data_IF_685999801631
#
_entry.id   IF_685999801631
#
_cell.length_a   1.000
_cell.length_b   1.000
_cell.length_c   1.000
_cell.angle_alpha   90.00
_cell.angle_beta   90.00
_cell.angle_gamma   90.00
#
_symmetry.space_group_name_H-M   'P 1'
#
loop_
_entity.id
_entity.type
_entity.pdbx_description
1 polymer ?
#
# COMPACT_ATOMS: atom_id res chain seq x y z
N UNK A 1 11.08 2.04 -11.80
CA UNK A 1 12.65 1.40 -11.57
C UNK A 1 13.57 0.80 -11.29
N UNK A 2 14.40 2.53 -11.13
CA UNK A 2 15.59 2.05 -9.60
C UNK A 2 14.99 1.46 -8.02
N UNK A 3 13.71 1.90 -7.90
CA UNK A 3 13.06 1.29 -6.48
C UNK A 3 13.17 -0.17 -6.39
N UNK A 4 12.99 -0.87 -7.85
CA UNK A 4 13.01 -2.31 -7.97
C UNK A 4 14.12 -2.96 -8.11
N UNK A 5 14.67 -2.22 -8.23
CA UNK A 5 16.43 -2.95 -8.20
C UNK A 5 17.09 -2.65 -6.66
N UNK A 6 16.47 -1.65 -6.31
CA UNK A 6 17.33 -1.38 -4.58
C UNK A 6 16.37 -2.69 -4.34
N UNK A 7 15.53 -2.54 -4.41
CA UNK A 7 14.76 -3.77 -3.77
C UNK A 7 14.93 -5.49 -3.63
N UNK A 8 15.32 -5.70 -5.16
CA UNK A 8 16.11 -6.67 -5.35
C UNK A 8 17.67 -6.80 -5.12
N UNK A 9 18.30 -5.88 -5.12
CA UNK A 9 19.84 -5.73 -4.45
C UNK A 9 19.69 -6.18 -2.78
N UNK A 10 19.16 -5.15 -2.04
CA UNK A 10 18.95 -5.72 -0.86
C UNK A 10 18.19 -7.43 -0.19
N UNK A 11 17.61 -7.70 -0.98
CA UNK A 11 16.79 -9.59 -1.08
C UNK A 11 17.96 -10.09 -1.62
N UNK A 12 19.06 -9.81 -2.36
CA UNK A 12 19.94 -10.70 -3.05
C UNK A 12 20.87 -10.94 -1.47
N UNK A 13 21.05 -9.60 -1.23
CA UNK A 13 21.98 -9.84 0.47
C UNK A 13 21.71 -10.37 1.39
N UNK A 14 20.39 -10.66 1.70
CA UNK A 14 19.27 -11.40 2.60
C UNK A 14 19.67 -13.06 2.32
N UNK A 15 19.55 -13.08 1.14
CA UNK A 15 19.39 -14.87 0.69
C UNK A 15 21.21 -14.87 0.77
N UNK A 16 21.68 -14.20 0.84
CA UNK A 16 23.87 -14.54 1.25
C UNK A 16 23.60 -14.65 2.52
N UNK A 17 23.37 -14.05 3.16
CA UNK A 17 23.52 -14.23 4.57
C UNK A 17 22.78 -15.63 5.05
N UNK A 18 21.50 -15.96 4.40
CA UNK A 18 20.77 -16.68 4.93
C UNK A 18 21.28 -18.29 4.85
N UNK A 19 22.38 -18.20 3.84
CA UNK A 19 23.39 -18.92 3.08
C UNK A 19 24.58 -19.32 4.00
N UNK A 20 25.12 -18.49 4.64
CA UNK A 20 25.87 -18.25 5.31
C UNK A 20 26.02 -18.77 7.17
N UNK A 21 24.78 -18.16 7.31
CA UNK A 21 24.04 -18.82 8.81
C UNK A 21 24.09 -20.32 8.69
N UNK A 22 23.56 -20.52 7.58
CA UNK A 22 23.20 -22.22 7.56
C UNK A 22 24.68 -22.98 7.02
N UNK A 23 25.98 -22.21 6.30
CA UNK A 23 27.19 -23.02 5.90
C UNK A 23 27.93 -22.97 7.23
N UNK A 24 27.50 -22.07 8.40
CA UNK A 24 28.16 -22.04 9.93
C UNK A 24 27.56 -23.23 10.66
N UNK A 25 26.36 -23.81 10.40
CA UNK A 25 25.73 -24.60 11.01
C UNK A 25 26.01 -26.37 10.35
N UNK A 26 26.98 -26.75 9.58
CA UNK A 26 27.04 -27.56 9.05
C UNK A 26 28.12 -28.20 9.75
N UNK A 27 27.98 -29.40 10.91
CA UNK A 27 28.66 -30.13 10.79
C UNK A 27 28.67 -31.77 10.31
N UNK A 28 29.86 -31.92 9.90
CA UNK A 28 30.21 -33.28 9.22
C UNK A 28 29.10 -34.27 8.95
N UNK A 29 28.17 -34.35 7.33
CA UNK A 29 27.23 -35.26 7.59
C UNK A 29 27.87 -35.86 6.17
N UNK A 30 28.22 -37.30 5.77
CA UNK A 30 28.36 -38.52 4.83
C UNK A 30 27.79 -37.90 3.85
N UNK A 31 28.43 -38.40 2.78
CA UNK A 31 28.07 -38.70 1.46
C UNK A 31 26.96 -40.02 0.98
N UNK A 32 25.59 -39.62 1.13
CA UNK A 32 24.95 -41.06 1.32
C UNK A 32 24.40 -40.83 -0.57
N UNK A 33 25.22 -41.62 -0.97
CA UNK A 33 24.68 -42.11 -2.81
C UNK A 33 23.72 -43.30 -2.85
N UNK A 34 22.36 -42.98 -3.11
CA UNK A 34 21.26 -43.30 -3.53
C UNK A 34 20.94 -42.74 -4.76
N UNK A 35 20.36 -43.53 -5.15
CA UNK A 35 19.15 -43.25 -7.28
C UNK A 35 18.67 -42.05 -6.43
N UNK A 36 18.70 -40.87 -7.34
CA UNK A 36 17.76 -39.68 -7.11
C UNK A 36 16.89 -40.08 -8.24
N UNK A 37 15.60 -40.87 -7.20
CA UNK A 37 14.41 -40.91 -7.89
C UNK A 37 13.69 -39.24 -8.23
N UNK A 38 13.71 -39.61 -9.82
CA UNK A 38 12.84 -38.44 -10.23
C UNK A 38 11.84 -37.76 -9.89
N UNK A 39 11.41 -36.53 -10.12
CA UNK A 39 9.77 -35.81 -9.17
C UNK A 39 8.73 -36.51 -9.80
N UNK A 40 8.02 -37.13 -9.13
CA UNK A 40 7.03 -38.02 -10.05
C UNK A 40 5.52 -37.42 -9.00
N UNK A 41 4.31 -37.47 -9.63
CA UNK A 41 2.73 -37.04 -9.22
C UNK A 41 2.46 -37.88 -8.14
N UNK A 42 3.25 -38.38 -7.29
CA UNK A 42 3.50 -39.26 -6.00
C UNK A 42 3.69 -37.96 -5.16
N UNK A 43 4.81 -37.35 -5.08
CA UNK A 43 5.72 -36.24 -4.30
C UNK A 43 5.46 -35.00 -5.12
N UNK A 44 4.23 -34.75 -5.31
CA UNK A 44 3.23 -33.55 -5.64
C UNK A 44 2.50 -33.49 -4.20
N UNK A 45 2.10 -32.69 -3.80
CA UNK A 45 1.44 -32.03 -2.68
C UNK A 45 0.33 -30.69 -2.69
N UNK A 46 -0.64 -30.65 -1.79
CA UNK A 46 -0.89 -29.67 -1.86
C UNK A 46 -0.67 -28.57 -0.60
N UNK A 47 -0.91 -27.62 -0.36
CA UNK A 47 -0.76 -27.24 1.14
C UNK A 47 -1.62 -25.96 1.51
N UNK A 48 -1.92 -25.55 2.72
CA UNK A 48 -2.68 -24.22 2.78
C UNK A 48 -2.61 -23.66 4.19
N UNK A 49 -2.57 -22.13 4.16
CA UNK A 49 -2.31 -21.07 4.99
C UNK A 49 -3.00 -20.15 5.38
N UNK A 50 -2.71 -19.95 6.42
CA UNK A 50 -3.07 -18.27 6.92
C UNK A 50 -2.02 -17.42 7.10
N UNK A 51 -1.64 -16.28 7.26
CA UNK A 51 -0.92 -15.23 7.35
C UNK A 51 -1.11 -13.64 7.95
N UNK A 52 -0.26 -13.21 8.50
CA UNK A 52 -0.90 -11.90 8.82
C UNK A 52 0.72 -11.11 8.09
N UNK A 53 -0.09 -9.46 7.93
CA UNK A 53 0.45 -8.83 6.69
C UNK A 53 0.74 -7.96 8.00
N UNK A 54 2.20 -6.76 7.26
CA UNK A 54 2.35 -5.66 7.40
C UNK A 54 2.45 -4.61 6.29
N UNK A 55 1.74 -4.10 5.88
CA UNK A 55 1.51 -3.16 4.74
C UNK A 55 2.29 -1.99 5.03
N UNK A 56 2.79 -1.62 3.89
CA UNK A 56 3.46 -0.12 3.99
C UNK A 56 3.02 0.66 2.17
N UNK A 57 2.61 1.83 1.96
CA UNK A 57 2.03 2.83 0.83
C UNK A 57 3.24 3.40 0.63
N UNK A 58 3.53 3.56 -0.67
CA UNK A 58 4.87 4.31 -1.20
C UNK A 58 4.13 4.93 -2.47
N UNK A 59 3.87 6.38 -2.10
CA UNK A 59 3.67 7.26 -3.39
C UNK A 59 3.25 8.64 -2.88
N UNK A 60 2.37 9.49 -3.03
CA UNK A 60 2.21 11.12 -3.61
C UNK A 60 2.12 11.08 -1.72
N UNK A 61 1.54 11.00 -1.32
CA UNK A 61 1.57 10.73 0.27
C UNK A 61 2.33 10.47 1.61
N UNK A 62 3.67 9.65 0.66
CA UNK A 62 4.70 8.93 1.39
C UNK A 62 5.69 8.31 0.75
N UNK A 63 6.54 9.35 0.53
CA UNK A 63 7.33 9.84 -1.22
C UNK A 63 9.19 9.44 -0.81
N UNK A 64 9.21 9.13 0.38
CA UNK A 64 10.67 9.21 1.00
C UNK A 64 10.96 7.70 1.29
N UNK A 65 12.21 7.16 0.81
CA UNK A 65 13.10 6.01 0.58
C UNK A 65 13.62 5.75 1.27
N UNK A 66 13.70 4.65 2.37
CA UNK A 66 14.84 4.19 2.83
C UNK A 66 13.98 2.60 2.46
N UNK A 67 13.81 1.50 1.85
CA UNK A 67 13.00 -0.04 1.83
C UNK A 67 13.68 -0.78 3.41
N UNK A 68 14.43 0.16 4.49
CA UNK A 68 15.17 -0.31 5.32
C UNK A 68 14.48 0.80 6.65
N UNK A 69 13.75 1.57 5.86
CA UNK A 69 13.14 2.88 7.12
C UNK A 69 11.78 2.42 6.81
N UNK A 70 11.04 1.51 7.32
CA UNK A 70 9.57 0.74 7.80
C UNK A 70 9.33 1.93 8.89
N UNK A 71 8.79 3.18 8.52
CA UNK A 71 8.51 4.07 9.37
C UNK A 71 7.38 3.07 10.02
N UNK A 72 7.14 2.38 11.15
CA UNK A 72 6.41 1.68 11.80
C UNK A 72 5.10 2.85 12.17
N UNK A 73 4.85 4.11 11.94
CA UNK A 73 3.97 4.92 12.07
C UNK A 73 2.73 4.53 10.79
N UNK A 74 3.14 4.30 9.28
CA UNK A 74 1.83 3.73 8.40
C UNK A 74 2.10 2.47 8.18
N UNK A 75 2.73 1.44 8.86
CA UNK A 75 2.35 0.12 8.76
C UNK A 75 1.17 -0.14 9.55
N UNK A 76 0.74 -0.62 8.49
CA UNK A 76 -0.92 -1.42 9.22
C UNK A 76 -1.56 -2.99 8.64
N UNK A 77 -1.69 -3.48 9.59
CA UNK A 77 -2.18 -5.03 9.61
C UNK A 77 -3.27 -5.28 8.37
N UNK A 78 -2.54 -6.55 7.99
CA UNK A 78 -3.98 -7.69 7.24
C UNK A 78 -3.52 -9.18 7.17
N UNK A 79 -4.50 -9.25 6.80
CA UNK A 79 -4.60 -11.30 6.65
C UNK A 79 -4.29 -11.39 5.32
N UNK A 80 -4.46 -13.09 5.44
CA UNK A 80 -4.18 -13.25 3.80
C UNK A 80 -4.63 -15.19 4.12
N UNK A 81 -4.96 -15.75 2.81
CA UNK A 81 -5.21 -17.38 3.17
C UNK A 81 -4.79 -17.48 1.76
N UNK A 82 -3.71 -18.99 2.15
CA UNK A 82 -2.92 -18.88 0.96
C UNK A 82 -3.83 -20.70 0.45
N UNK A 83 -3.44 -20.98 -0.61
CA UNK A 83 -3.28 -22.56 -1.72
C UNK A 83 -2.12 -22.50 -2.39
N UNK A 84 -0.86 -23.30 -2.08
CA UNK A 84 -0.34 -23.29 -2.67
C UNK A 84 -0.28 -24.88 -2.60
N UNK A 85 0.03 -25.33 -4.46
CA UNK A 85 0.07 -26.48 -5.31
C UNK A 85 2.08 -26.85 -5.47
N UNK A 86 2.67 -27.72 -4.97
CA UNK A 86 3.78 -28.35 -5.55
C UNK A 86 3.57 -28.59 -7.00
N UNK A 87 4.43 -28.43 -7.74
CA UNK A 87 4.47 -29.19 -9.01
C UNK A 87 5.59 -29.78 -9.76
N UNK A 88 6.89 -29.26 -8.77
CA UNK A 88 8.12 -29.73 -9.10
C UNK A 88 8.97 -29.86 -7.97
N UNK A 89 10.74 -29.98 -8.51
CA UNK A 89 11.74 -29.99 -7.19
C UNK A 89 11.66 -28.92 -6.71
N UNK A 90 11.36 -27.05 -7.06
CA UNK A 90 11.63 -26.24 -7.16
C UNK A 90 10.54 -25.39 -6.90
N UNK A 91 9.55 -25.82 -7.99
CA UNK A 91 8.46 -25.24 -8.52
C UNK A 91 7.27 -25.42 -8.10
N UNK A 92 6.63 -24.01 -7.74
CA UNK A 92 5.01 -24.32 -6.84
C UNK A 92 4.14 -22.90 -7.49
N UNK A 93 2.92 -23.32 -7.46
CA UNK A 93 1.72 -22.23 -7.79
C UNK A 93 0.79 -22.12 -6.86
N UNK A 94 0.98 -20.35 -6.59
CA UNK A 94 0.17 -20.36 -5.54
C UNK A 94 -0.96 -19.43 -5.35
N UNK A 95 -2.45 -19.82 -5.11
CA UNK A 95 -3.71 -19.10 -5.13
C UNK A 95 -3.38 -18.44 -3.65
N UNK A 96 -3.97 -16.56 -3.63
CA UNK A 96 -3.78 -16.17 -1.85
C UNK A 96 -4.38 -15.08 -2.88
N UNK A 97 -5.49 -14.93 -1.19
CA UNK A 97 -6.17 -14.02 -0.84
C UNK A 97 -5.76 -12.86 0.31
N UNK A 98 -5.78 -11.86 0.10
CA UNK A 98 -5.29 -10.61 1.48
C UNK A 98 -6.38 -9.71 1.03
N UNK A 99 -6.63 -9.94 2.64
CA UNK A 99 -7.26 -8.46 3.30
C UNK A 99 -6.48 -7.52 3.87
N UNK A 100 -5.98 -6.42 4.00
CA UNK A 100 -5.64 -4.99 4.50
C UNK A 100 -6.04 -4.02 4.42
N UNK A 101 -4.87 -2.84 5.39
CA UNK A 101 -5.30 -1.54 5.20
C UNK A 101 -4.32 -1.10 4.84
N UNK A 102 -4.22 0.25 3.86
CA UNK A 102 -3.07 0.91 3.97
C UNK A 102 -3.62 2.58 4.60
N UNK A 103 -2.51 3.22 4.66
CA UNK A 103 -2.95 4.91 4.91
C UNK A 103 -1.68 5.45 5.13
N UNK A 104 -1.59 6.98 4.59
CA UNK A 104 -0.61 7.49 4.48
C UNK A 104 -1.07 9.10 4.71
N UNK A 105 0.13 9.84 4.77
CA UNK A 105 -0.71 10.98 5.59
C UNK A 105 0.64 12.02 5.20
N UNK A 106 0.01 13.33 4.92
CA UNK A 106 1.02 14.15 4.45
C UNK A 106 1.95 14.90 6.03
N UNK A 107 0.98 15.34 6.91
CA UNK A 107 1.52 15.69 8.08
C UNK A 107 2.68 14.58 8.57
N UNK A 108 2.42 13.40 8.46
CA UNK A 108 2.85 12.76 9.29
C UNK A 108 4.23 11.88 8.81
N UNK A 109 4.11 12.25 7.01
CA UNK A 109 5.40 11.95 6.47
C UNK A 109 6.66 12.78 6.45
N UNK A 110 7.67 12.65 7.27
CA UNK A 110 9.09 12.75 7.54
C UNK A 110 9.25 14.18 7.04
N UNK A 111 8.55 15.20 7.58
CA UNK A 111 9.31 16.49 7.72
C UNK A 111 10.51 16.48 7.60
N UNK A 112 11.48 16.71 6.37
CA UNK A 112 13.06 16.87 6.67
C UNK A 112 13.01 18.78 6.50
N UNK A 113 13.42 19.49 7.44
CA UNK A 113 13.52 21.00 7.17
C UNK A 113 14.13 21.00 6.04
N UNK A 114 13.86 21.78 4.93
CA UNK A 114 15.17 22.48 4.35
C UNK A 114 14.61 22.06 2.74
N UNK A 115 13.82 21.26 2.32
CA UNK A 115 13.80 20.46 1.25
C UNK A 115 12.08 20.81 0.74
N UNK A 116 12.11 21.77 -0.52
CA UNK A 116 10.76 22.58 -0.88
C UNK A 116 9.70 21.48 -1.31
N UNK A 117 9.95 19.79 -1.55
CA UNK A 117 8.72 18.85 -1.72
C UNK A 117 8.36 18.59 -0.31
N UNK A 118 8.56 18.43 0.93
CA UNK A 118 8.49 17.90 2.51
C UNK A 118 7.56 19.22 2.64
N UNK A 119 8.30 20.62 2.64
CA UNK A 119 7.11 21.62 3.02
C UNK A 119 5.88 21.69 2.27
N UNK A 120 6.31 21.56 0.72
CA UNK A 120 5.06 21.52 0.07
C UNK A 120 3.80 20.10 0.06
N UNK A 121 4.18 19.08 0.77
CA UNK A 121 3.24 17.70 1.07
C UNK A 121 2.58 18.80 2.55
N UNK A 122 3.60 19.09 3.91
CA UNK A 122 2.64 19.50 4.77
C UNK A 122 2.10 20.29 4.61
N UNK A 123 2.12 21.82 3.79
CA UNK A 123 1.21 22.63 3.71
C UNK A 123 -0.08 22.08 2.50
N UNK A 124 0.03 20.80 1.84
CA UNK A 124 -1.11 20.49 1.45
C UNK A 124 -2.09 19.39 2.15
N UNK A 125 -1.33 19.05 3.49
CA UNK A 125 -1.98 18.51 5.00
C UNK A 125 -2.97 17.48 4.05
N UNK A 126 -2.50 16.08 3.31
CA UNK A 126 -4.21 15.51 2.74
C UNK A 126 -3.81 13.44 3.59
N UNK A 127 -4.63 13.43 4.01
CA UNK A 127 -4.38 11.92 4.59
C UNK A 127 -5.80 11.02 3.83
N UNK A 128 -5.08 9.74 3.78
CA UNK A 128 -6.17 8.99 3.63
C UNK A 128 -5.72 7.50 4.20
N UNK A 129 -7.03 6.82 3.92
CA UNK A 129 -6.90 5.15 3.87
C UNK A 129 -7.67 4.16 3.13
N UNK A 130 -6.96 3.31 3.02
CA UNK A 130 -7.66 2.24 1.29
C UNK A 130 -7.68 0.88 2.53
N UNK A 131 -8.83 0.46 2.10
CA UNK A 131 -8.96 -1.05 2.36
C UNK A 131 -8.95 -1.91 1.07
N UNK A 132 -8.08 -2.46 1.11
CA UNK A 132 -7.40 -3.44 -0.32
C UNK A 132 -7.79 -4.69 0.12
N UNK A 133 -8.35 -5.36 -0.86
CA UNK A 133 -8.74 -7.12 -1.40
C UNK A 133 -8.01 -6.96 -2.37
N UNK A 134 -7.01 -8.30 -2.08
CA UNK A 134 -6.67 -9.01 -2.98
C UNK A 134 -6.24 -10.10 -3.70
N UNK A 135 -6.88 -10.72 -4.74
CA UNK A 135 -6.22 -11.73 -5.26
C UNK A 135 -5.09 -11.96 -6.38
N UNK A 136 -4.77 -12.81 -6.00
CA UNK A 136 -3.14 -13.73 -6.77
C UNK A 136 -2.94 -14.60 -7.07
N UNK A 137 -2.26 -14.75 -8.09
CA UNK A 137 -2.05 -16.24 -8.76
C UNK A 137 -0.12 -15.97 -8.64
N UNK A 138 0.78 -16.90 -7.75
CA UNK A 138 2.02 -16.54 -7.85
C UNK A 138 2.79 -17.77 -8.29
N UNK A 139 3.99 -17.36 -8.87
CA UNK A 139 4.17 -18.66 -9.13
C UNK A 139 6.12 -18.67 -8.28
N UNK A 140 6.32 -19.67 -7.48
CA UNK A 140 7.26 -19.84 -6.36
C UNK A 140 8.67 -20.65 -6.78
N UNK A 141 9.38 -20.13 -6.84
CA UNK A 141 10.93 -21.00 -6.87
C UNK A 141 11.54 -21.08 -5.87
N UNK A 142 11.76 -22.40 -5.30
CA UNK A 142 12.63 -22.77 -4.09
C UNK A 142 13.70 -22.25 -4.97
N UNK A 143 15.00 -21.56 -4.24
CA UNK A 143 16.08 -21.48 -4.30
C UNK A 143 17.00 -22.84 -3.68
N UNK A 144 16.67 -23.94 -3.08
CA UNK A 144 16.89 -25.11 -2.65
C UNK A 144 15.83 -26.30 -3.19
N UNK A 145 16.16 -26.73 -4.43
CA UNK A 145 15.80 -27.40 -4.81
C UNK A 145 15.63 -28.83 -4.02
N UNK A 146 14.54 -29.52 -3.88
CA UNK A 146 14.58 -31.15 -2.80
C UNK A 146 13.07 -31.89 -3.92
N UNK A 147 13.99 -32.85 -4.47
CA UNK A 147 13.37 -34.06 -5.24
C UNK A 147 12.29 -35.27 -4.48
N UNK A 148 12.43 -35.30 -2.95
CA UNK A 148 11.75 -35.89 -2.12
C UNK A 148 10.49 -35.62 -1.47
N UNK A 149 10.09 -36.50 -0.87
CA UNK A 149 8.87 -36.45 -0.30
C UNK A 149 8.37 -35.26 0.61
N UNK A 150 7.15 -34.65 0.92
CA UNK A 150 7.01 -33.48 2.05
C UNK A 150 7.54 -33.94 3.07
N UNK A 151 8.20 -35.12 3.43
CA UNK A 151 8.76 -35.73 5.24
C UNK A 151 9.80 -35.12 5.34
N UNK A 152 10.85 -35.36 4.23
CA UNK A 152 12.46 -35.02 3.83
C UNK A 152 12.74 -33.79 3.14
N UNK A 153 12.22 -32.96 3.28
CA UNK A 153 11.74 -31.73 2.88
C UNK A 153 13.02 -31.10 3.81
N UNK A 154 14.07 -29.88 3.37
CA UNK A 154 15.01 -29.37 4.05
C UNK A 154 13.99 -28.12 4.96
N UNK A 155 14.86 -28.08 6.35
CA UNK A 155 14.98 -27.40 7.66
C UNK A 155 14.59 -25.79 6.93
N UNK A 156 15.24 -25.38 6.10
CA UNK A 156 15.02 -23.97 5.93
C UNK A 156 15.45 -23.79 4.39
N UNK A 157 14.45 -23.26 3.53
CA UNK A 157 14.39 -23.10 2.14
C UNK A 157 14.05 -21.53 1.40
N UNK A 158 15.40 -20.60 1.62
CA UNK A 158 14.67 -19.43 0.65
C UNK A 158 14.16 -19.67 -0.43
N UNK A 159 13.48 -18.84 -0.91
CA UNK A 159 12.74 -18.67 -2.25
C UNK A 159 12.29 -17.22 -2.46
N UNK A 160 11.86 -17.06 -3.88
CA UNK A 160 11.25 -16.30 -4.60
C UNK A 160 10.16 -16.44 -5.04
N UNK A 161 9.45 -15.33 -5.37
CA UNK A 161 8.14 -15.34 -6.48
C UNK A 161 7.65 -14.37 -6.90
N UNK A 162 6.88 -14.50 -7.80
CA UNK A 162 6.59 -13.34 -8.88
C UNK A 162 5.24 -13.98 -9.40
N UNK A 163 4.08 -12.61 -9.91
CA UNK A 163 2.74 -13.15 -10.39
C UNK A 163 1.76 -11.87 -10.63
N UNK A 164 0.63 -12.51 -10.88
CA UNK A 164 -0.48 -11.27 -11.23
C UNK A 164 -1.44 -11.19 -10.02
N UNK A 165 -1.76 -9.78 -9.70
CA UNK A 165 -3.10 -9.95 -8.79
C UNK A 165 -4.10 -8.61 -9.57
N UNK A 166 -5.39 -9.46 -9.24
CA UNK A 166 -5.88 -7.92 -9.13
C UNK A 166 -6.54 -7.23 -7.98
N UNK A 167 -6.65 -6.38 -7.71
CA UNK A 167 -7.40 -5.75 -6.09
C UNK A 167 -8.65 -4.83 -6.38
N UNK A 168 -9.32 -4.39 -5.22
CA UNK A 168 -10.19 -3.96 -5.04
C UNK A 168 -9.33 -2.56 -4.10
N UNK A 169 -10.02 -1.89 -4.02
CA UNK A 169 -9.35 -0.34 -3.14
C UNK A 169 -10.63 0.70 -3.08
N UNK A 170 -10.55 0.95 -1.82
CA UNK A 170 -11.75 2.41 -2.05
C UNK A 170 -10.68 3.23 -0.98
N UNK A 171 -10.40 4.24 -1.34
CA UNK A 171 -9.78 5.42 -0.67
C UNK A 171 -10.58 6.28 0.34
N UNK A 172 -10.26 6.71 0.80
CA UNK A 172 -11.17 6.99 2.04
C UNK A 172 -10.24 8.01 2.64
N UNK A 173 -11.16 9.73 3.01
CA UNK A 173 -10.04 10.56 3.96
C UNK A 173 -11.66 10.94 5.18
N UNK A 174 -10.95 11.57 5.87
CA UNK A 174 -11.97 12.02 6.85
C UNK A 174 -12.39 13.57 7.01
N UNK A 175 -13.34 13.73 6.98
CA UNK A 175 -14.08 14.72 6.50
C UNK A 175 -13.55 15.89 8.09
N UNK A 176 -13.46 17.50 7.58
CA UNK A 176 -12.53 17.94 8.14
C UNK A 176 -14.10 18.43 9.42
N UNK A 177 -13.59 18.55 10.67
CA UNK A 177 -14.49 19.62 11.14
C UNK A 177 -14.94 20.95 10.90
N UNK A 178 -13.68 21.87 10.39
CA UNK A 178 -14.29 23.42 10.44
C UNK A 178 -14.01 23.48 8.57
N UNK A 179 -15.17 24.22 8.39
CA UNK A 179 -15.19 24.87 7.02
C UNK A 179 -13.98 25.98 6.53
N UNK A 180 -12.58 25.80 6.24
CA UNK A 180 -11.32 26.69 5.91
C UNK A 180 -11.63 27.02 4.51
N UNK A 181 -12.96 26.51 3.57
CA UNK A 181 -12.69 26.92 2.21
C UNK A 181 -14.15 27.63 2.25
N UNK A 182 -14.91 27.46 2.35
CA UNK A 182 -15.72 28.61 1.92
C UNK A 182 -16.19 29.95 2.96
N UNK A 183 -15.07 29.60 3.91
CA UNK A 183 -15.24 30.89 4.94
C UNK A 183 -14.06 31.41 5.31
N UNK A 184 -13.29 31.94 4.70
CA UNK A 184 -11.94 32.51 4.93
C UNK A 184 -11.63 33.32 6.11
N UNK A 185 -12.59 34.14 5.80
CA UNK A 185 -12.46 35.29 6.90
C UNK A 185 -12.71 34.71 8.04
N UNK A 186 -13.43 34.25 8.55
CA UNK A 186 -14.24 33.43 9.56
C UNK A 186 -14.81 31.96 9.34
N UNK A 187 -13.67 31.07 10.09
CA UNK A 187 -14.12 30.02 9.26
C UNK A 187 -14.68 29.37 10.09
N UNK A 188 -16.05 28.62 9.74
CA UNK A 188 -17.14 27.87 10.48
C UNK A 188 -17.10 26.53 11.00
N UNK A 189 -17.14 25.86 12.22
CA UNK A 189 -17.43 24.75 12.21
C UNK A 189 -18.37 23.86 11.71
N UNK A 190 -18.57 23.16 11.08
CA UNK A 190 -19.41 22.23 10.35
C UNK A 190 -19.91 21.15 11.17
N UNK A 191 -21.34 21.26 11.62
CA UNK A 191 -22.30 20.65 12.29
C UNK A 191 -22.68 19.51 11.80
N UNK A 192 -22.90 18.98 12.88
CA UNK A 192 -23.77 17.10 12.64
C UNK A 192 -25.06 17.64 11.62
N UNK A 193 -25.20 16.68 10.86
CA UNK A 193 -26.05 16.84 9.85
C UNK A 193 -26.24 18.27 9.24
N UNK A 194 -25.42 19.27 9.03
CA UNK A 194 -25.46 20.01 8.85
C UNK A 194 -25.38 19.98 6.89
N UNK A 195 -26.77 21.00 6.49
CA UNK A 195 -27.25 21.12 5.18
C UNK A 195 -26.66 21.56 3.86
N UNK A 196 -25.42 22.10 4.33
CA UNK A 196 -24.20 22.50 3.24
C UNK A 196 -23.42 20.94 2.95
N UNK A 197 -23.45 20.09 3.47
CA UNK A 197 -22.60 18.94 3.25
C UNK A 197 -23.11 17.55 3.12
N UNK A 198 -22.70 17.11 2.33
CA UNK A 198 -23.27 15.26 2.43
C UNK A 198 -22.68 14.52 3.19
N UNK A 199 -22.16 14.90 3.82
CA UNK A 199 -21.24 14.01 5.16
C UNK A 199 -21.31 14.92 6.47
N UNK A 200 -21.07 14.01 7.77
CA UNK A 200 -20.35 14.44 8.86
C UNK A 200 -19.46 15.27 9.14
N UNK A 201 -18.53 15.74 10.16
CA UNK A 201 -17.46 16.17 10.48
C UNK A 201 -17.38 14.88 11.28
N UNK A 202 -15.54 14.84 10.92
CA UNK A 202 -15.05 13.45 11.47
C UNK A 202 -15.47 12.28 10.52
N UNK A 203 -16.44 12.30 9.88
CA UNK A 203 -16.60 11.27 9.34
C UNK A 203 -15.58 10.30 8.31
N UNK A 204 -15.58 9.03 7.71
CA UNK A 204 -14.44 8.64 6.73
C UNK A 204 -15.56 8.13 5.64
N UNK A 205 -15.18 9.32 4.72
CA UNK A 205 -15.58 8.65 3.38
C UNK A 205 -15.43 8.86 1.83
N UNK A 206 -15.56 7.74 1.09
CA UNK A 206 -15.08 7.26 -0.18
C UNK A 206 -14.82 8.80 -0.42
N UNK A 207 -13.56 8.25 -0.92
CA UNK A 207 -13.07 9.72 -2.21
C UNK A 207 -13.31 9.28 -3.69
N UNK A 208 -13.35 8.71 -4.15
CA UNK A 208 -13.68 8.30 -5.49
C UNK A 208 -15.20 9.32 -5.92
N UNK A 209 -15.82 9.16 -5.13
CA UNK A 209 -17.18 9.58 -5.65
C UNK A 209 -17.12 11.30 -5.79
N UNK A 210 -16.11 11.67 -4.87
CA UNK A 210 -16.45 12.73 -5.25
C UNK A 210 -15.20 13.47 -6.15
N UNK A 211 -14.47 12.79 -6.55
CA UNK A 211 -13.80 13.36 -7.43
C UNK A 211 -12.57 14.45 -7.83
N UNK A 212 -11.92 14.02 -6.38
CA UNK A 212 -11.19 15.33 -5.91
C UNK A 212 -10.38 15.92 -6.68
N UNK A 213 -10.11 15.34 -7.44
CA UNK A 213 -9.16 15.97 -8.91
C UNK A 213 -10.05 16.31 -10.40
N UNK A 214 -11.00 15.75 -10.14
CA UNK A 214 -12.21 15.99 -11.48
C UNK A 214 -12.34 14.64 -12.52
N UNK A 215 -11.75 13.32 -11.50
CA UNK A 215 -11.11 12.40 -12.69
C UNK A 215 -11.74 11.45 -11.99
N UNK A 216 -12.47 10.24 -12.51
CA UNK A 216 -13.05 9.24 -12.21
C UNK A 216 -12.31 7.90 -12.37
N UNK A 217 -11.95 7.10 -11.38
CA UNK A 217 -10.98 5.75 -11.54
C UNK A 217 -12.01 4.35 -11.39
N UNK A 218 -11.37 3.30 -11.47
CA UNK A 218 -12.02 2.26 -11.22
C UNK A 218 -11.32 1.98 -9.72
N UNK A 219 -12.16 0.93 -9.01
CA UNK A 219 -12.22 0.48 -7.54
C UNK A 219 -10.97 -1.10 -7.93
N UNK A 220 -11.31 -1.52 -9.23
CA UNK A 220 -10.29 -2.78 -9.22
C UNK A 220 -9.08 -2.17 -10.35
N UNK A 221 -8.33 -2.60 -9.72
CA UNK A 221 -6.65 -2.37 -10.49
C UNK A 221 -5.80 -3.70 -10.26
N UNK A 222 -4.71 -3.90 -11.42
CA UNK A 222 -4.09 -4.75 -11.35
C UNK A 222 -2.68 -4.80 -10.96
N UNK A 223 -1.85 -5.37 -10.53
CA UNK A 223 -0.92 -5.55 -9.64
C UNK A 223 0.25 -6.58 -10.34
N UNK A 224 1.47 -6.11 -9.94
CA UNK A 224 2.41 -7.31 -10.46
C UNK A 224 3.18 -7.70 -8.61
N UNK A 225 2.55 -8.55 -7.83
CA UNK A 225 3.90 -9.15 -6.61
C UNK A 225 5.13 -9.50 -7.09
N UNK A 226 6.04 -9.16 -6.59
CA UNK A 226 7.65 -9.86 -6.73
C UNK A 226 7.86 -9.91 -5.47
N UNK A 227 8.48 -10.80 -4.87
CA UNK A 227 8.84 -10.66 -3.46
C UNK A 227 9.72 -11.96 -3.26
N UNK A 228 10.15 -12.77 -2.31
CA UNK A 228 10.79 -13.22 -1.51
C UNK A 228 10.79 -13.86 -0.29
N UNK A 229 11.20 -15.32 0.39
CA UNK A 229 11.22 -15.61 1.66
C UNK A 229 11.93 -16.83 2.26
N UNK A 230 11.45 -16.74 3.10
CA UNK A 230 12.78 -17.92 3.98
C UNK A 230 11.33 -18.98 4.54
N UNK A 231 11.35 -20.01 4.05
CA UNK A 231 10.35 -21.47 4.89
C UNK A 231 11.31 -21.81 5.72
N UNK A 232 10.76 -22.04 6.76
CA UNK A 232 11.36 -23.21 8.16
C UNK A 232 10.25 -23.60 8.52
N UNK A 233 10.85 -24.92 8.37
CA UNK A 233 10.15 -26.32 8.39
C UNK A 233 9.72 -26.27 10.12
N UNK A 234 8.55 -26.41 10.60
CA UNK A 234 7.90 -26.10 11.83
C UNK A 234 8.11 -27.94 12.42
N UNK A 235 7.14 -28.69 11.87
CA UNK A 235 6.89 -29.65 11.84
C UNK A 235 7.04 -31.10 10.62
N UNK A 236 6.29 -31.99 10.57
CA UNK A 236 6.24 -32.82 9.49
C UNK A 236 5.09 -32.42 8.49
N UNK A 237 4.18 -31.72 8.92
CA UNK A 237 3.19 -31.18 8.05
C UNK A 237 2.77 -29.55 8.19
N UNK A 238 3.69 -28.90 9.24
CA UNK A 238 3.57 -27.34 9.26
C UNK A 238 4.70 -26.81 9.13
N UNK A 239 4.29 -25.94 7.70
CA UNK A 239 5.62 -24.68 7.83
C UNK A 239 5.45 -23.46 7.93
N UNK A 240 6.44 -22.49 8.89
CA UNK A 240 6.46 -21.64 9.27
C UNK A 240 7.05 -20.75 8.26
N UNK A 241 6.82 -19.34 7.22
CA UNK A 241 7.51 -18.45 6.64
C UNK A 241 7.26 -17.15 6.42
N UNK A 242 8.15 -16.07 6.35
CA UNK A 242 8.72 -14.91 6.45
C UNK A 242 8.53 -14.72 5.12
N UNK A 243 7.93 -13.53 4.32
CA UNK A 243 8.11 -13.03 3.25
C UNK A 243 8.43 -11.48 3.29
N UNK A 244 8.92 -11.23 2.27
CA UNK A 244 8.93 -9.52 2.14
C UNK A 244 8.71 -9.54 0.15
N UNK A 245 7.23 -8.56 -0.11
CA UNK A 245 6.85 -8.53 -0.87
C UNK A 245 6.57 -7.10 -1.73
N UNK A 246 7.16 -6.79 -2.87
CA UNK A 246 6.44 -5.37 -3.49
C UNK A 246 5.23 -5.52 -4.74
N UNK A 247 4.81 -4.71 -4.63
CA UNK A 247 3.64 -4.57 -5.58
C UNK A 247 3.45 -3.37 -6.20
N UNK A 248 4.13 -4.03 -7.42
CA UNK A 248 3.79 -2.69 -8.61
C UNK A 248 2.36 -2.96 -9.02
N UNK A 249 1.87 -1.66 -8.75
CA UNK A 249 0.82 -1.10 -9.30
C UNK A 249 0.69 -0.57 -10.66
N UNK A 250 -0.61 -0.45 -11.36
CA UNK A 250 -1.18 0.45 -12.62
C UNK A 250 -2.09 1.33 -12.42
N UNK A 251 -2.45 1.56 -11.06
CA UNK A 251 -3.20 3.07 -10.65
C UNK A 251 -1.91 3.77 -10.13
N UNK A 252 -2.64 5.31 -10.25
CA UNK A 252 -2.09 6.44 -9.71
C UNK A 252 -3.29 6.95 -8.13
N UNK A 253 -4.18 6.20 -8.00
CA UNK A 253 -5.85 6.51 -7.33
C UNK A 253 -5.37 5.47 -6.14
N UNK A 254 -4.32 5.00 -5.34
CA UNK A 254 -4.58 4.04 -4.32
C UNK A 254 -4.78 4.98 -2.83
N UNK A 255 -4.60 6.13 -3.41
CA UNK A 255 -4.31 7.38 -2.26
C UNK A 255 -5.38 8.90 -2.70
N UNK A 256 -6.02 8.71 -3.99
CA UNK A 256 -7.04 9.62 -4.23
C UNK A 256 -5.92 10.69 -5.21
N UNK A 257 -4.55 10.69 -5.18
CA UNK A 257 -3.91 11.59 -5.58
C UNK A 257 -2.81 11.41 -6.76
N UNK A 258 -2.40 12.43 -7.62
CA UNK A 258 -2.29 12.24 -8.97
C UNK A 258 -1.61 13.37 -10.12
N UNK A 259 -2.46 14.07 -10.13
CA UNK A 259 -2.17 15.08 -11.26
C UNK A 259 -2.79 16.38 -10.30
N UNK A 260 -2.89 17.50 -11.39
CA UNK A 260 -3.17 18.82 -10.75
C UNK A 260 -4.00 19.18 -9.72
N UNK A 261 -4.47 20.24 -9.22
CA UNK A 261 -5.42 21.00 -8.16
C UNK A 261 -6.71 21.40 -9.72
N UNK A 262 -7.67 20.78 -9.15
CA UNK A 262 -9.12 21.45 -10.21
C UNK A 262 -9.48 22.62 -9.74
N UNK A 263 -9.97 23.45 -11.05
CA UNK A 263 -10.93 24.47 -10.07
C UNK A 263 -11.90 24.57 -9.07
N UNK A 264 -12.06 24.93 -7.92
CA UNK A 264 -13.15 24.62 -7.51
C UNK A 264 -14.58 24.90 -7.85
N UNK A 265 -14.94 25.74 -9.06
CA UNK A 265 -16.05 25.88 -9.59
C UNK A 265 -16.80 24.71 -9.85
N UNK A 266 -15.62 23.90 -10.99
CA UNK A 266 -15.81 23.25 -11.67
C UNK A 266 -16.49 21.76 -10.86
N UNK A 267 -16.86 21.32 -9.73
CA UNK A 267 -17.28 20.70 -8.78
C UNK A 267 -18.87 20.61 -8.95
N UNK A 268 -19.25 22.26 -8.89
CA UNK A 268 -20.95 22.29 -9.55
C UNK A 268 -21.25 21.40 -10.72
N UNK A 269 -20.16 21.50 -11.82
CA UNK A 269 -20.97 20.78 -12.97
C UNK A 269 -20.41 19.18 -12.79
N UNK A 270 -19.30 18.83 -11.88
CA UNK A 270 -19.23 17.21 -11.64
C UNK A 270 -20.36 16.85 -10.85
N UNK A 271 -21.13 17.60 -10.02
CA UNK A 271 -21.93 17.33 -9.20
C UNK A 271 -22.99 17.90 -9.17
N UNK A 272 -24.18 17.42 -9.38
CA UNK A 272 -25.80 17.78 -9.47
C UNK A 272 -26.03 17.91 -8.27
N UNK A 273 -25.68 17.73 -7.00
CA UNK A 273 -25.61 18.05 -5.87
C UNK A 273 -25.07 19.20 -4.96
N UNK A 274 -25.54 20.22 -4.68
CA UNK A 274 -24.52 21.40 -4.01
C UNK A 274 -23.91 20.72 -2.70
N UNK A 275 -24.28 20.02 -2.04
CA UNK A 275 -23.67 19.38 -0.77
C UNK A 275 -22.82 18.58 -0.84
N UNK A 276 -22.60 17.61 -2.08
CA UNK A 276 -21.20 16.49 -2.60
C UNK A 276 -20.42 17.68 -3.20
N UNK A 277 -21.35 18.72 -4.25
CA UNK A 277 -19.93 19.38 -4.77
C UNK A 277 -19.23 20.03 -2.95
N UNK A 278 -19.72 21.09 -2.27
CA UNK A 278 -19.16 21.84 -1.26
C UNK A 278 -17.93 20.81 -0.48
N UNK A 279 -18.65 19.07 -0.26
CA UNK A 279 -17.65 18.47 -0.34
C UNK A 279 -16.53 18.06 -0.45
N UNK A 280 -16.68 17.96 -1.71
CA UNK A 280 -15.66 17.52 -2.88
C UNK A 280 -14.30 18.95 -2.77
N UNK A 281 -14.97 20.23 -2.69
CA UNK A 281 -14.22 21.14 -2.46
C UNK A 281 -13.38 21.43 -1.01
N UNK A 282 -13.83 20.93 0.09
CA UNK A 282 -13.12 20.16 1.45
C UNK A 282 -12.10 19.65 1.44
N UNK A 283 -12.89 18.64 0.70
CA UNK A 283 -11.43 17.19 0.41
C UNK A 283 -10.55 17.29 -0.54
N UNK A 284 -10.82 17.99 -1.73
CA UNK A 284 -9.64 18.30 -2.30
C UNK A 284 -8.55 19.12 -1.77
N UNK A 285 -8.83 20.08 -1.38
CA UNK A 285 -7.66 21.49 -0.46
C UNK A 285 -8.12 21.59 0.75
N UNK A 286 -6.95 21.20 1.24
CA UNK A 286 -7.01 21.02 2.98
C UNK A 286 -5.86 21.73 3.66
N UNK A 287 -5.07 22.50 2.62
CA UNK A 287 -4.19 23.54 3.58
C UNK A 287 -4.29 24.63 4.34
N UNK A 288 -5.39 25.23 4.18
CA UNK A 288 -6.14 26.02 5.15
C UNK A 288 -6.75 25.46 6.36
N UNK A 289 -6.49 24.13 6.96
CA UNK A 289 -6.47 23.33 8.19
C UNK A 289 -5.17 23.67 9.00
N UNK A 290 -4.24 24.39 8.28
CA UNK A 290 -2.91 24.18 9.58
C UNK A 290 -3.04 26.06 10.29
N UNK A 291 -4.20 26.86 9.52
CA UNK A 291 -4.48 28.10 10.43
C UNK A 291 -4.88 28.30 11.63
N UNK A 292 -5.02 27.02 12.41
CA UNK A 292 -5.34 26.31 13.69
C UNK A 292 -3.78 26.71 14.30
N UNK A 293 -2.57 26.25 13.99
CA UNK A 293 -1.55 26.81 14.38
C UNK A 293 -0.78 27.63 13.43
N UNK A 294 -1.42 29.07 14.33
CA UNK A 294 -1.22 30.34 13.88
C UNK A 294 0.15 30.71 13.39
N UNK A 295 0.92 30.37 13.90
CA UNK A 295 2.72 30.72 13.77
C UNK A 295 3.23 30.37 12.62
N UNK A 296 2.74 28.74 12.12
CA UNK A 296 3.02 28.35 10.92
C UNK A 296 2.48 28.48 10.32
N UNK A 297 1.18 29.37 10.10
CA UNK A 297 0.21 29.94 8.81
C UNK A 297 1.13 30.95 8.86
N UNK A 298 1.32 31.86 9.75
CA UNK A 298 2.18 33.18 9.46
C UNK A 298 3.51 33.31 8.56
N UNK A 299 4.32 32.10 9.42
CA UNK A 299 5.45 31.56 8.33
C UNK A 299 5.16 31.59 6.49
N UNK A 300 4.52 30.20 6.64
CA UNK A 300 3.62 30.21 5.35
C UNK A 300 3.13 31.59 4.30
N UNK A 301 2.48 31.73 4.62
CA UNK A 301 1.64 33.35 4.19
C UNK A 301 2.72 33.98 3.67
N UNK A 302 3.91 34.60 4.68
CA UNK A 302 5.58 35.00 4.30
C UNK A 302 6.42 34.51 3.27
N UNK A 303 6.49 32.99 3.23
CA UNK A 303 7.04 32.51 2.16
C UNK A 303 6.42 32.29 1.00
N UNK A 304 4.89 32.02 0.85
CA UNK A 304 4.62 31.43 -0.35
C UNK A 304 3.74 32.86 -0.87
N UNK A 305 3.23 33.53 0.32
CA UNK A 305 1.92 34.39 -0.26
C UNK A 305 0.63 33.47 -0.60
N UNK A 306 -0.22 34.56 -0.34
CA UNK A 306 -2.20 33.93 -0.41
C UNK A 306 -2.69 34.59 -1.71
N UNK A 307 -3.05 33.84 -2.45
CA UNK A 307 -3.86 33.86 -3.67
C UNK A 307 -5.54 34.03 -3.20
N UNK A 308 -6.20 35.11 -4.17
CA UNK A 308 -7.42 35.38 -3.86
C UNK A 308 -8.05 34.68 -4.63
N UNK A 309 -8.65 33.86 -4.97
CA UNK A 309 -9.92 32.94 -6.32
C UNK A 309 -10.80 33.74 -6.32
N UNK A 310 -11.12 34.74 -7.37
CA UNK A 310 -12.21 35.33 -7.49
C UNK A 310 -13.55 34.46 -7.88
N UNK A 311 -14.49 33.90 -7.53
CA UNK A 311 -15.54 33.30 -7.77
C UNK A 311 -16.23 33.65 -6.80
N UNK A 312 -17.45 33.45 -7.09
CA UNK A 312 -18.81 33.16 -6.56
C UNK A 312 -19.13 31.94 -5.77
N UNK A 313 -18.09 32.12 -4.42
CA UNK A 313 -18.69 30.49 -3.82
C UNK A 313 -20.24 30.55 -3.23
N UNK A 314 -20.65 29.10 -3.63
CA UNK A 314 -22.02 28.68 -3.63
C UNK A 314 -22.66 28.94 -2.09
N UNK A 315 -21.86 29.10 -0.85
CA UNK A 315 -22.31 29.23 0.20
C UNK A 315 -22.08 30.62 1.00
N UNK A 316 -21.74 32.05 0.01
CA UNK A 316 -21.65 33.09 0.39
C UNK A 316 -20.93 34.05 -0.90
N UNK A 317 -21.06 35.51 -0.53
CA UNK A 317 -20.38 36.50 -1.44
C UNK A 317 -19.10 36.75 -1.05
N UNK A 318 -18.36 35.85 -0.84
CA UNK A 318 -16.44 35.89 -0.28
C UNK A 318 -15.81 35.12 -1.05
N UNK A 319 -14.61 35.47 -1.67
CA UNK A 319 -14.10 34.64 -2.25
C UNK A 319 -13.17 33.24 -2.02
N UNK A 320 -12.82 32.49 -2.39
CA UNK A 320 -11.82 31.56 -1.72
C UNK A 320 -10.42 31.72 -1.89
N UNK A 321 -9.72 31.99 -0.64
CA UNK A 321 -8.49 31.83 -0.24
C UNK A 321 -7.91 30.67 0.07
N UNK A 322 -6.73 30.73 -0.93
CA UNK A 322 -5.67 29.57 -1.36
C UNK A 322 -4.09 29.90 -1.26
N UNK A 323 -3.49 29.13 -0.58
CA UNK A 323 -2.45 29.51 -0.75
C UNK A 323 -1.94 29.39 -1.98
N UNK A 324 -1.05 30.26 -2.67
CA UNK A 324 -0.40 30.37 -3.83
C UNK A 324 0.49 28.72 -4.34
N UNK A 325 -0.21 28.05 -5.53
CA UNK A 325 0.76 26.45 -5.62
C UNK A 325 -0.26 25.41 -5.39
N UNK A 326 -1.74 25.62 -4.85
CA UNK A 326 -2.74 25.29 -3.92
C UNK A 326 -4.07 25.19 -4.44
N UNK A 327 -4.88 24.48 -4.33
CA UNK A 327 -6.42 24.42 -4.26
C UNK A 327 -6.87 25.02 -5.52
N UNK A 328 -6.69 25.19 -6.48
CA UNK A 328 -6.74 25.66 -7.74
C UNK A 328 -6.35 25.58 -9.19
N UNK A 329 -6.66 24.99 -10.31
CA UNK A 329 -5.89 24.86 -10.91
C UNK A 329 -4.79 25.49 -11.69
N UNK A 330 -3.98 25.66 -12.29
CA UNK A 330 -2.47 26.23 -12.72
C UNK A 330 -1.71 25.71 -13.33
N UNK A 331 -0.94 26.63 -13.94
CA UNK A 331 0.71 25.95 -14.41
C UNK A 331 1.48 25.83 -12.77
N UNK A 332 1.97 24.58 -12.47
CA UNK A 332 2.58 24.48 -11.72
C UNK A 332 1.92 24.12 -10.31
N UNK A 333 0.60 24.27 -9.99
CA UNK A 333 -0.09 24.00 -8.90
C UNK A 333 -1.11 22.14 -8.75
N UNK A 334 0.67 21.55 -8.47
CA UNK A 334 0.79 20.01 -8.33
C UNK A 334 -0.11 19.42 -7.59
N UNK A 335 -1.32 18.80 -7.49
CA UNK A 335 -2.17 18.09 -6.14
C UNK A 335 -1.28 16.76 -6.12
N UNK A 336 -0.73 16.15 -6.81
CA UNK A 336 -0.11 15.16 -7.12
C UNK A 336 0.59 14.85 -7.99
N UNK A 337 1.94 13.63 -7.59
CA UNK A 337 2.59 13.26 -9.45
C UNK A 337 2.04 11.90 -10.01
N UNK A 338 2.36 12.39 -11.28
CA UNK A 338 1.40 11.11 -11.95
C UNK A 338 2.33 10.17 -12.49
N UNK A 339 2.54 9.37 -11.29
CA UNK A 339 3.60 8.30 -10.68
C UNK A 339 2.67 7.12 -10.01
N UNK A 340 2.40 6.19 -10.37
CA UNK A 340 2.04 4.87 -9.97
C UNK A 340 2.32 4.29 -8.87
N UNK A 341 1.13 4.25 -7.72
CA UNK A 341 1.61 4.02 -6.23
C UNK A 341 1.91 2.59 -6.52
N UNK A 342 2.90 2.44 -5.14
CA UNK A 342 3.06 0.92 -4.86
C UNK A 342 3.30 0.43 -3.36
N UNK A 343 2.99 -0.57 -3.00
CA UNK A 343 3.04 -0.85 -1.59
C UNK A 343 3.77 -1.90 -1.53
N UNK A 344 4.09 -2.29 -0.51
CA UNK A 344 4.92 -3.13 0.53
C UNK A 344 4.29 -4.02 1.51
N UNK A 345 4.47 -5.57 1.63
CA UNK A 345 3.95 -6.31 2.09
C UNK A 345 4.89 -7.08 2.77
N UNK A 346 5.16 -7.20 4.02
CA UNK A 346 5.52 -7.64 4.98
C UNK A 346 4.44 -9.30 5.62
N UNK A 347 5.38 -10.69 5.45
CA UNK A 347 4.33 -11.19 5.45
C UNK A 347 4.72 -12.70 7.10
N UNK A 348 3.87 -12.76 7.19
CA UNK A 348 3.98 -14.13 8.68
C UNK A 348 3.23 -14.85 8.71
N UNK A 349 3.55 -16.41 8.21
CA UNK A 349 2.23 -17.22 7.45
C UNK A 349 2.64 -18.60 8.05
N UNK A 350 1.77 -19.30 8.30
CA UNK A 350 1.50 -20.43 9.11
C UNK A 350 0.94 -21.55 7.81
N UNK A 351 1.59 -22.49 7.06
CA UNK A 351 0.90 -23.67 6.20
C UNK A 351 1.22 -24.88 6.39
N UNK A 352 0.05 -25.25 6.23
CA UNK A 352 -0.13 -26.75 7.15
C UNK A 352 -0.33 -27.40 5.05
N UNK A 353 0.63 -28.87 5.14
CA UNK A 353 0.68 -29.52 3.90
C UNK A 353 -0.60 -30.54 4.30
N UNK A 354 -1.29 -31.00 3.26
CA UNK A 354 -2.25 -31.60 3.19
C UNK A 354 -1.78 -33.14 2.32
N UNK A 355 -1.50 -33.89 3.60
CA UNK A 355 -0.48 -35.48 3.01
C UNK A 355 -1.88 -36.19 1.83
N UNK A 356 -1.21 -36.56 0.69
CA UNK A 356 -1.53 -37.90 -0.05
C UNK A 356 -1.41 -38.98 1.01
N UNK A 357 -2.21 -39.79 1.20
CA UNK A 357 -1.75 -41.05 2.02
C UNK A 357 -0.60 -41.35 1.51
N UNK A 358 0.48 -41.73 2.40
CA UNK A 358 1.90 -42.47 2.80
C UNK A 358 1.46 -43.82 2.94
N UNK A 359 1.19 -44.89 2.01
CA UNK A 359 1.18 -46.52 2.89
C UNK A 359 2.72 -46.06 3.60
N UNK A 360 2.92 -46.07 4.71
CA UNK A 360 4.15 -47.07 5.32
C UNK A 360 3.99 -48.11 4.90
N UNK A 361 5.75 -48.84 4.58
CA UNK A 361 5.70 -49.69 4.40
C UNK A 361 5.40 -50.86 5.61
N UNK A 362 4.97 -51.81 5.58
CA UNK A 362 4.82 -53.06 6.47
C UNK A 362 6.20 -53.73 6.27
N UNK A 363 6.59 -53.49 7.36
CA UNK A 363 8.11 -55.03 7.27
C UNK A 363 6.77 -56.00 7.66
N UNK A 364 7.66 -57.13 7.35
CA UNK A 364 6.59 -58.42 7.15
C UNK A 364 8.11 -59.22 7.70
#
# INVERSE_FOLDING_TARGET
MKKLYAFLFLFALLVVCAEEVMAQRRGSIGHYRGNINAFNRKKRYISIGGSINSLNYFGDLAPKNRIASTDISFTRPGISFMAQYRMGPAFSMRGNFMWGRLRGDDDTSDFAPGTDESTYRFQRNLHFRNDIKELSVLFVFDLKAHGRTFITRPELVPYVFFGGAVFHHNPKARVPNTDYVHYVTSPSEIQVNDPRYAANPGEWISLKPLQTEGKSYSNFAFAIPVGAGVRYKLSRYLDLSFEMSYRQTFTDYLDDVSGDYINPEDFDQIHGDPRVANLARLMAYRSNEIREDGALWQEMVEFQGTRTHSWNNPLGANEYLHLNGYGTAGRDHIRGKDDKDVYLVSTLSLTYIIGTNIRNAKFR
#
